data_IF_170336014797
#
_entry.id   IF_170336014797
#
_cell.length_a   1.000
_cell.length_b   1.000
_cell.length_c   1.000
_cell.angle_alpha   90.00
_cell.angle_beta   90.00
_cell.angle_gamma   90.00
#
_symmetry.space_group_name_H-M   'P 1'
#
loop_
_entity.id
_entity.type
_entity.pdbx_description
1 polymer ?
#
# COMPACT_ATOMS: atom_id res chain seq x y z
N UNK A 1 32.33 -45.33 17.32
CA UNK A 1 32.16 -44.58 16.06
C UNK A 1 30.92 -44.39 16.65
N UNK A 2 30.29 -43.10 16.66
CA UNK A 2 29.01 -42.35 15.75
C UNK A 2 28.05 -42.99 16.03
N UNK A 3 27.26 -42.15 15.72
CA UNK A 3 25.81 -42.26 15.32
C UNK A 3 24.86 -41.32 15.82
N UNK A 4 24.82 -39.92 15.73
CA UNK A 4 24.27 -38.92 16.13
C UNK A 4 22.67 -38.82 15.11
N UNK A 5 21.98 -39.07 15.68
CA UNK A 5 20.09 -38.69 15.31
C UNK A 5 20.18 -37.26 15.18
N UNK A 6 20.02 -36.61 14.17
CA UNK A 6 19.46 -35.28 13.88
C UNK A 6 18.52 -35.55 13.19
N UNK A 7 17.67 -34.82 14.40
CA UNK A 7 15.95 -34.72 14.02
C UNK A 7 15.91 -33.91 12.79
N UNK A 8 15.89 -34.37 11.91
CA UNK A 8 15.94 -33.33 10.66
C UNK A 8 14.49 -32.94 10.57
N UNK A 9 14.10 -31.72 11.09
CA UNK A 9 13.02 -30.58 11.13
C UNK A 9 12.58 -30.52 10.03
N UNK A 10 11.50 -30.59 9.10
CA UNK A 10 11.19 -30.51 7.76
C UNK A 10 11.01 -29.38 7.61
N UNK A 11 11.17 -27.85 6.86
CA UNK A 11 10.77 -26.89 6.47
C UNK A 11 9.39 -26.60 6.80
N UNK A 12 8.73 -25.93 7.62
CA UNK A 12 7.20 -25.19 7.67
C UNK A 12 6.16 -25.18 6.29
N UNK A 13 5.78 -25.71 5.60
CA UNK A 13 4.72 -25.41 4.40
C UNK A 13 4.16 -24.45 5.01
N UNK A 14 4.25 -23.51 3.99
CA UNK A 14 2.96 -21.99 3.99
C UNK A 14 2.30 -22.38 2.54
N UNK A 15 1.09 -22.46 3.32
CA UNK A 15 -0.07 -22.18 2.42
C UNK A 15 -0.94 -20.67 1.85
N UNK A 16 -1.23 -20.62 0.92
CA UNK A 16 -1.81 -19.17 0.53
C UNK A 16 -3.33 -19.82 0.11
N UNK A 17 -4.25 -19.47 0.75
CA UNK A 17 -5.75 -19.78 -0.28
C UNK A 17 -5.81 -18.67 -1.05
N UNK A 18 -5.90 -18.85 -2.30
CA UNK A 18 -6.02 -17.64 -3.69
C UNK A 18 -7.45 -18.26 -4.40
N UNK A 19 -8.10 -16.85 -4.22
CA UNK A 19 -9.82 -16.91 -5.01
C UNK A 19 -9.46 -17.70 -6.26
N UNK A 20 -10.46 -18.65 -6.75
CA UNK A 20 -10.33 -19.01 -8.00
C UNK A 20 -11.65 -17.85 -8.65
N UNK A 21 -12.16 -17.17 -8.00
CA UNK A 21 -12.95 -16.07 -8.98
C UNK A 21 -12.38 -15.39 -9.98
N UNK A 22 -13.36 -15.80 -11.04
CA UNK A 22 -12.76 -14.29 -12.11
C UNK A 22 -12.69 -13.40 -11.70
N UNK A 23 -11.82 -12.30 -12.11
CA UNK A 23 -11.39 -11.11 -11.78
C UNK A 23 -12.32 -9.90 -11.97
N UNK A 24 -13.48 -10.21 -12.57
CA UNK A 24 -14.46 -9.64 -12.16
C UNK A 24 -15.76 -9.72 -11.56
N UNK A 25 -15.41 -10.64 -10.64
CA UNK A 25 -16.92 -10.88 -9.39
C UNK A 25 -15.86 -10.95 -8.31
N UNK A 26 -14.00 -10.46 -8.21
CA UNK A 26 -13.30 -10.58 -7.08
C UNK A 26 -13.53 -9.08 -6.29
N UNK A 27 -13.17 -8.23 -7.56
CA UNK A 27 -13.72 -6.91 -7.03
C UNK A 27 -15.13 -6.54 -6.30
N UNK A 28 -16.21 -7.29 -6.51
CA UNK A 28 -17.38 -7.04 -6.07
C UNK A 28 -18.23 -7.52 -4.78
N UNK A 29 -17.54 -8.48 -4.54
CA UNK A 29 -17.77 -9.21 -3.24
C UNK A 29 -16.33 -8.55 -2.20
N UNK A 30 -15.24 -8.18 -2.25
CA UNK A 30 -14.54 -8.49 -1.12
C UNK A 30 -14.45 -7.08 -1.06
N UNK A 31 -14.84 -5.75 -1.76
CA UNK A 31 -15.05 -4.30 -1.12
C UNK A 31 -16.19 -3.87 -0.65
N UNK A 32 -17.36 -4.82 -0.14
CA UNK A 32 -18.59 -3.87 0.26
C UNK A 32 -18.22 -4.12 1.60
N UNK A 33 -18.42 -2.74 2.54
CA UNK A 33 -18.70 -1.61 3.30
C UNK A 33 -18.00 -1.85 4.56
N UNK A 34 -16.72 -2.28 4.78
CA UNK A 34 -16.34 -2.16 5.62
C UNK A 34 -14.46 -1.09 5.23
N UNK A 35 -13.88 -1.63 3.89
CA UNK A 35 -12.56 -1.52 3.56
C UNK A 35 -12.50 -0.10 2.45
N UNK A 36 -13.44 0.86 2.87
CA UNK A 36 -12.81 1.55 1.31
C UNK A 36 -12.02 2.62 1.94
N UNK A 37 -12.24 3.16 3.25
CA UNK A 37 -11.12 4.06 4.12
C UNK A 37 -9.76 3.64 3.84
N UNK A 38 -9.38 1.65 4.52
CA UNK A 38 -8.19 1.19 4.65
C UNK A 38 -8.06 0.85 3.14
N UNK A 39 -8.50 0.89 2.01
CA UNK A 39 -8.45 0.96 0.77
C UNK A 39 -7.80 1.95 0.02
N UNK A 40 -8.57 3.17 0.40
CA UNK A 40 -7.75 4.65 0.22
C UNK A 40 -6.84 5.01 0.61
N UNK A 41 -6.53 4.45 1.76
CA UNK A 41 -5.12 4.48 2.51
C UNK A 41 -4.07 3.68 2.11
N UNK A 42 -3.81 2.27 1.69
CA UNK A 42 -3.53 1.69 0.57
C UNK A 42 -2.88 2.18 -0.59
N UNK A 43 -3.84 2.66 -1.18
CA UNK A 43 -3.46 3.22 -2.71
C UNK A 43 -3.16 4.69 -2.77
N UNK A 44 -3.13 5.11 -1.55
CA UNK A 44 -2.03 6.45 -0.71
C UNK A 44 -0.46 5.89 -0.88
N UNK A 45 -0.62 5.07 0.06
CA UNK A 45 1.04 4.45 0.17
C UNK A 45 1.58 3.56 -0.82
N UNK A 46 0.90 3.27 -1.42
CA UNK A 46 1.14 2.28 -2.94
C UNK A 46 1.83 3.71 -4.11
N UNK A 47 0.61 4.25 -3.91
CA UNK A 47 0.91 5.73 -5.29
C UNK A 47 2.44 6.48 -4.79
N UNK A 48 2.43 6.88 -3.28
CA UNK A 48 3.76 7.42 -2.85
C UNK A 48 5.16 6.59 -2.99
N UNK A 49 5.11 5.09 -3.28
CA UNK A 49 6.01 4.42 -3.40
C UNK A 49 6.23 4.11 -4.76
N UNK A 50 5.28 4.05 -5.69
CA UNK A 50 5.46 4.13 -7.37
C UNK A 50 5.94 5.15 -7.95
N UNK A 51 5.57 6.79 -7.30
CA UNK A 51 6.61 7.68 -7.34
C UNK A 51 7.85 7.96 -6.87
N UNK A 52 7.92 7.43 -6.28
CA UNK A 52 9.58 7.42 -5.58
C UNK A 52 10.70 7.03 -6.14
N UNK A 53 12.00 6.78 -6.31
CA UNK A 53 12.86 6.82 -6.65
C UNK A 53 13.10 5.43 -6.88
N UNK A 54 12.96 4.34 -7.73
CA UNK A 54 13.17 3.24 -8.03
C UNK A 54 11.65 2.11 -7.09
N UNK A 55 10.63 2.81 -7.03
CA UNK A 55 9.36 2.19 -6.49
C UNK A 55 10.03 1.80 -4.87
N UNK A 56 10.69 2.85 -4.35
CA UNK A 56 11.23 2.75 -2.74
C UNK A 56 11.06 3.95 -2.27
N UNK A 57 10.93 4.00 -0.93
CA UNK A 57 10.54 4.99 -0.21
C UNK A 57 11.19 4.96 1.17
N UNK A 58 11.87 5.80 1.90
CA UNK A 58 12.31 5.37 3.41
C UNK A 58 10.87 5.99 4.49
N UNK A 59 11.23 5.55 5.61
CA UNK A 59 10.05 5.33 6.20
C UNK A 59 9.90 6.87 6.66
N UNK A 60 11.26 7.81 6.99
CA UNK A 60 11.01 9.01 7.32
C UNK A 60 10.01 10.02 6.43
N UNK A 61 10.45 9.66 5.31
CA UNK A 61 10.26 10.53 3.85
C UNK A 61 8.83 10.38 4.11
N UNK A 62 7.75 8.82 3.66
CA UNK A 62 6.80 8.74 3.64
C UNK A 62 6.04 8.92 4.95
N UNK A 63 6.47 9.02 5.97
CA UNK A 63 5.63 10.34 7.35
C UNK A 63 5.82 11.52 6.64
N UNK A 64 6.77 12.17 6.11
CA UNK A 64 6.62 13.57 5.83
C UNK A 64 5.43 13.67 4.72
N UNK A 65 5.70 13.02 3.56
CA UNK A 65 4.38 12.78 2.90
C UNK A 65 3.05 12.85 3.05
N UNK A 66 2.98 11.92 3.98
CA UNK A 66 1.74 11.78 4.25
C UNK A 66 1.02 12.73 5.48
N UNK A 67 2.23 13.71 6.14
CA UNK A 67 1.79 14.55 7.16
C UNK A 67 1.25 15.44 6.21
N UNK A 68 2.25 16.17 4.95
CA UNK A 68 1.44 16.93 3.80
C UNK A 68 -0.03 16.80 3.11
N UNK A 69 -0.45 15.49 2.94
CA UNK A 69 -1.69 15.09 3.34
C UNK A 69 -2.69 15.29 4.22
N UNK A 70 -2.15 15.48 5.41
CA UNK A 70 -2.85 15.58 6.88
C UNK A 70 -2.94 14.45 7.81
N UNK A 71 -2.32 13.26 6.97
CA UNK A 71 -2.20 12.10 7.86
C UNK A 71 -0.60 12.04 8.60
N UNK A 72 -0.50 12.34 10.31
CA UNK A 72 0.22 13.00 11.02
C UNK A 72 0.30 11.47 11.72
N UNK A 73 1.66 11.16 12.29
CA UNK A 73 2.31 9.71 12.99
C UNK A 73 1.86 10.29 14.31
N UNK A 74 1.52 9.15 14.73
CA UNK A 74 0.96 9.37 16.45
C UNK A 74 -0.55 9.98 16.74
N UNK A 75 -1.04 10.29 15.80
CA UNK A 75 -2.29 11.53 15.80
C UNK A 75 -3.63 10.27 14.72
N UNK A 76 -4.20 9.80 15.50
CA UNK A 76 -5.30 9.40 15.14
C UNK A 76 -6.35 10.49 13.72
N UNK A 77 -6.63 9.45 12.47
CA UNK A 77 -7.10 10.39 11.85
C UNK A 77 -8.27 9.89 11.66
N UNK A 78 -9.29 11.44 11.21
CA UNK A 78 -10.78 11.39 11.42
C UNK A 78 -11.40 9.71 10.64
N UNK A 79 -11.06 9.80 9.26
CA UNK A 79 -11.30 8.42 8.60
C UNK A 79 -10.58 7.40 8.45
N UNK A 80 -9.14 7.35 8.91
CA UNK A 80 -8.43 6.00 8.91
C UNK A 80 -7.74 5.85 10.40
N UNK A 81 -8.48 6.19 11.27
CA UNK A 81 -8.29 5.61 13.04
C UNK A 81 -6.69 6.02 13.24
N UNK A 82 -5.91 4.83 13.30
CA UNK A 82 -4.44 5.00 13.70
C UNK A 82 -3.92 4.73 12.48
N UNK A 83 -3.02 6.03 11.78
CA UNK A 83 -2.38 5.30 10.68
C UNK A 83 -0.87 4.42 10.80
N UNK A 84 -0.40 4.26 11.99
CA UNK A 84 0.56 3.84 12.16
C UNK A 84 0.19 2.74 12.23
N UNK A 85 -0.73 2.02 12.95
CA UNK A 85 -1.68 0.63 12.64
C UNK A 85 -2.01 -0.15 11.37
N UNK A 86 -2.63 1.38 10.33
CA UNK A 86 -3.07 0.82 9.41
C UNK A 86 -1.46 0.59 8.20
N UNK A 87 -0.90 1.17 8.83
CA UNK A 87 0.95 1.13 8.08
C UNK A 87 1.22 -0.47 8.03
N UNK A 88 1.30 -0.60 9.40
CA UNK A 88 1.79 -1.96 9.95
C UNK A 88 0.58 -3.59 9.71
N UNK A 89 -0.55 -3.14 9.70
CA UNK A 89 -1.22 -3.41 8.51
C UNK A 89 -1.21 -4.07 7.23
N UNK A 90 -0.66 -3.15 6.24
CA UNK A 90 0.17 -3.22 4.95
C UNK A 90 1.25 -3.58 4.82
N UNK A 91 1.86 -4.05 6.41
CA UNK A 91 3.24 -4.72 6.05
C UNK A 91 3.05 -6.35 6.33
N UNK A 92 1.77 -6.38 7.41
CA UNK A 92 1.05 -8.27 8.00
C UNK A 92 0.47 -8.30 6.29
N UNK A 93 0.05 -7.57 5.82
CA UNK A 93 -0.96 -8.17 4.56
C UNK A 93 -0.22 -8.29 3.29
N UNK A 94 1.32 -8.11 3.11
CA UNK A 94 2.48 -7.96 2.46
C UNK A 94 1.62 -7.00 1.47
N UNK A 95 0.60 -6.10 0.97
CA UNK A 95 0.52 -4.97 0.42
C UNK A 95 2.11 -4.02 -0.01
N UNK A 96 2.98 -3.91 1.32
CA UNK A 96 4.26 -3.18 1.22
C UNK A 96 5.44 -4.30 2.24
N UNK A 97 6.42 -3.85 1.58
CA UNK A 97 7.34 -4.61 1.93
C UNK A 97 8.20 -3.85 2.75
N UNK A 98 8.99 -4.04 4.48
CA UNK A 98 9.45 -3.03 4.72
C UNK A 98 10.47 -3.64 5.05
N UNK A 99 11.58 -3.33 4.64
CA UNK A 99 12.87 -3.65 4.90
C UNK A 99 14.08 -2.59 5.22
N UNK A 100 15.28 -3.13 5.90
CA UNK A 100 16.21 -2.15 7.00
C UNK A 100 17.56 -2.02 5.97
N UNK A 101 17.71 -0.69 5.80
CA UNK A 101 18.72 -0.08 4.93
C UNK A 101 20.01 0.52 5.39
N UNK A 102 21.14 -0.01 5.11
CA UNK A 102 22.29 1.30 5.21
C UNK A 102 21.82 2.46 4.89
N UNK A 103 22.17 3.73 5.02
CA UNK A 103 22.19 4.72 4.52
C UNK A 103 23.33 5.48 5.19
N UNK A 104 23.92 6.51 4.77
CA UNK A 104 25.03 7.47 5.18
C UNK A 104 25.19 8.07 6.55
N UNK A 105 23.35 7.84 7.17
CA UNK A 105 23.16 8.31 8.40
C UNK A 105 22.99 7.47 9.03
N UNK A 106 23.04 6.18 9.03
CA UNK A 106 22.25 4.80 10.14
C UNK A 106 21.84 4.07 9.14
N UNK A 107 21.41 2.82 9.71
CA UNK A 107 20.45 2.29 9.78
C UNK A 107 18.68 2.83 9.74
N UNK A 108 18.43 2.38 8.28
CA UNK A 108 17.13 3.15 8.13
C UNK A 108 15.51 1.92 8.04
N UNK A 109 14.32 2.26 7.99
CA UNK A 109 13.58 1.39 7.26
C UNK A 109 13.31 2.11 5.91
N UNK A 110 12.66 1.53 4.78
CA UNK A 110 12.38 1.11 3.66
C UNK A 110 11.39 0.68 3.24
N UNK A 111 10.13 1.15 2.76
CA UNK A 111 9.48 0.32 2.37
C UNK A 111 9.21 0.31 0.31
N UNK A 112 8.53 -0.68 0.24
CA UNK A 112 8.49 -1.01 -1.25
C UNK A 112 7.45 -1.99 -1.83
N UNK A 113 6.86 -2.15 -2.75
CA UNK A 113 5.38 -2.96 -2.98
C UNK A 113 6.09 -4.26 -3.16
N UNK A 114 5.01 -4.88 -1.85
CA UNK A 114 4.96 -6.64 -1.57
C UNK A 114 3.98 -7.32 -2.56
N UNK A 115 4.35 -8.61 -2.16
CA UNK A 115 3.78 -9.41 -3.36
C UNK A 115 2.26 -9.35 -3.12
N UNK A 116 1.80 -9.18 -2.39
CA UNK A 116 -0.04 -9.03 -2.25
C UNK A 116 -0.10 -7.66 -3.06
N UNK A 117 0.30 -7.07 -3.24
CA UNK A 117 0.12 -5.23 -3.92
C UNK A 117 -0.02 -6.31 -5.48
N UNK A 118 1.46 -6.12 -5.81
CA UNK A 118 1.71 -6.95 -7.33
C UNK A 118 0.50 -7.99 -7.68
N UNK A 119 -0.05 -8.89 -7.32
CA UNK A 119 -1.17 -9.85 -7.32
C UNK A 119 -2.99 -9.04 -7.24
N UNK A 120 -2.99 -8.26 -6.55
CA UNK A 120 -4.22 -7.43 -6.27
C UNK A 120 -3.90 -6.16 -6.88
N UNK A 121 -3.84 -5.64 -7.27
CA UNK A 121 -3.19 -4.21 -7.54
C UNK A 121 -2.25 -4.05 -8.64
N UNK A 122 -2.41 -4.38 -10.01
CA UNK A 122 -1.35 -4.45 -10.65
C UNK A 122 -0.64 -2.70 -10.45
N UNK A 123 0.47 -2.56 -11.04
CA UNK A 123 1.07 -1.32 -10.82
C UNK A 123 0.89 -0.50 -12.46
N UNK A 124 0.21 -0.80 -13.13
CA UNK A 124 -0.50 -0.02 -14.35
C UNK A 124 -2.08 0.84 -13.39
N UNK A 125 -2.53 -0.07 -12.49
CA UNK A 125 -3.94 0.76 -11.84
C UNK A 125 -3.86 1.35 -10.97
N UNK A 126 -2.59 1.52 -10.29
CA UNK A 126 -1.83 2.59 -9.72
C UNK A 126 -1.43 3.61 -10.32
N UNK A 127 -0.68 3.28 -11.66
CA UNK A 127 -0.11 4.52 -12.33
C UNK A 127 -1.20 5.35 -12.90
N UNK A 128 -2.47 4.64 -13.15
CA UNK A 128 -3.90 5.04 -13.43
C UNK A 128 -4.56 6.05 -12.89
N UNK A 129 -4.82 5.64 -11.04
CA UNK A 129 -5.27 6.05 -10.56
C UNK A 129 -4.89 7.64 -10.10
N UNK A 130 -2.98 7.12 -9.80
CA UNK A 130 -2.30 8.45 -9.82
C UNK A 130 -2.85 9.88 -11.49
N UNK A 131 -2.58 9.31 -12.21
CA UNK A 131 -2.89 9.90 -13.48
C UNK A 131 -4.90 10.72 -13.44
N UNK A 132 -5.46 9.91 -13.26
CA UNK A 132 -7.04 10.11 -12.74
C UNK A 132 -6.96 11.47 -12.13
N UNK A 133 -6.32 11.32 -10.78
CA UNK A 133 -6.34 12.45 -9.90
C UNK A 133 -5.35 13.60 -10.43
N UNK A 134 -4.17 13.21 -10.38
CA UNK A 134 -3.43 14.68 -11.26
C UNK A 134 -4.37 15.28 -12.79
N UNK A 135 -4.85 14.38 -13.43
CA UNK A 135 -5.92 15.00 -14.57
C UNK A 135 -7.19 15.43 -14.15
N UNK A 136 -7.95 15.20 -12.43
CA UNK A 136 -9.16 15.33 -12.32
C UNK A 136 -9.00 16.79 -12.05
N UNK A 137 -7.91 17.74 -11.96
CA UNK A 137 -7.79 18.91 -11.55
C UNK A 137 -7.73 20.26 -12.62
N UNK A 138 -8.24 19.43 -13.56
CA UNK A 138 -8.75 20.45 -14.72
C UNK A 138 -10.07 19.85 -15.26
N UNK A 139 -10.87 21.14 -14.99
CA UNK A 139 -12.18 20.94 -15.61
C UNK A 139 -13.74 21.16 -14.45
N UNK A 140 -13.56 22.64 -13.98
CA UNK A 140 -15.28 22.94 -13.64
C UNK A 140 -15.09 24.11 -13.31
N UNK A 141 -14.41 25.00 -14.24
CA UNK A 141 -14.78 26.40 -14.56
C UNK A 141 -16.24 26.87 -15.47
N UNK A 142 -17.43 27.21 -15.34
CA UNK A 142 -17.70 28.01 -15.91
C UNK A 142 -18.73 27.78 -17.37
N UNK A 143 -19.60 26.85 -17.02
CA UNK A 143 -20.49 27.29 -18.02
C UNK A 143 -21.75 28.38 -17.34
N UNK A 144 -21.47 29.33 -17.36
CA UNK A 144 -22.62 30.64 -16.74
C UNK A 144 -23.63 30.47 -18.07
N UNK A 145 -24.70 29.45 -18.04
CA UNK A 145 -25.93 29.82 -18.91
C UNK A 145 -26.96 30.77 -19.39
N UNK A 146 -26.23 32.31 -19.32
CA UNK A 146 -26.80 33.40 -19.58
C UNK A 146 -28.32 33.06 -20.69
N UNK A 147 -29.71 32.59 -20.21
CA UNK A 147 -30.68 32.69 -20.78
C UNK A 147 -31.56 34.14 -20.76
N UNK A 148 -31.10 35.11 -22.09
CA UNK A 148 -32.15 36.39 -22.36
C UNK A 148 -32.92 35.81 -23.96
#
# INVERSE_FOLDING_TARGET
GQGGDAVDAAPAKMYVLRSLLPTRYQRRFVQLVSDKEEMGFTLLVLALIVTSINDQILEDALWEHLEEVGIIKGRKHPKFGDPEALLQKLVKERYVAKDKVRTPEGEKFQFEIGESAKDQIPREEIQRFISDMMMGAEEEDGEEVVID
#
